data_IF_454477850427
#
_entry.id   IF_454477850427
#
_cell.length_a   1.000
_cell.length_b   1.000
_cell.length_c   1.000
_cell.angle_alpha   90.00
_cell.angle_beta   90.00
_cell.angle_gamma   90.00
#
_symmetry.space_group_name_H-M   'P 1'
#
loop_
_entity.id
_entity.type
_entity.pdbx_description
1 polymer ?
#
# COMPACT_ATOMS: atom_id res chain seq x y z
N UNK A 1 -1.91 -5.30 -1.75
CA UNK A 1 -3.00 -4.67 -1.45
C UNK A 1 -3.81 -5.74 -0.36
N UNK A 2 -4.72 -5.49 0.09
CA UNK A 2 -5.85 -6.24 1.10
C UNK A 2 -6.00 -5.89 2.21
N UNK A 3 -6.92 -6.68 2.75
CA UNK A 3 -7.69 -6.09 4.06
C UNK A 3 -6.79 -5.61 5.66
N UNK A 4 -7.69 -4.83 6.22
CA UNK A 4 -6.60 -4.75 7.40
C UNK A 4 -6.75 -6.00 8.00
N UNK A 5 -5.79 -6.47 9.22
CA UNK A 5 -5.47 -7.45 9.19
C UNK A 5 -4.68 -8.90 8.19
N UNK A 6 -4.71 -8.49 6.54
CA UNK A 6 -3.84 -9.60 5.67
C UNK A 6 -2.79 -9.52 5.30
N UNK A 7 -2.05 -9.48 6.67
CA UNK A 7 -0.40 -9.69 6.84
C UNK A 7 0.30 -9.53 5.70
N UNK A 8 0.01 -7.89 5.07
CA UNK A 8 0.80 -7.07 3.96
C UNK A 8 1.97 -6.35 4.47
N UNK A 9 2.24 -5.45 5.35
CA UNK A 9 3.42 -5.62 6.12
C UNK A 9 4.44 -6.54 6.16
N UNK A 10 3.80 -7.94 7.12
CA UNK A 10 4.61 -9.00 7.21
C UNK A 10 5.02 -9.39 6.10
N UNK A 11 4.83 -9.54 4.94
CA UNK A 11 5.15 -10.05 3.52
C UNK A 11 5.90 -9.15 3.20
N UNK A 12 5.89 -7.50 3.03
CA UNK A 12 6.74 -6.77 2.51
C UNK A 12 8.15 -6.67 3.00
N UNK A 13 7.77 -6.72 4.63
CA UNK A 13 9.05 -6.43 5.23
C UNK A 13 9.77 -8.56 5.00
N UNK A 14 9.42 -9.30 4.56
CA UNK A 14 9.84 -10.72 4.18
C UNK A 14 10.16 -10.14 2.90
N UNK A 15 9.77 -9.42 1.73
CA UNK A 15 10.33 -9.63 0.30
C UNK A 15 11.54 -7.88 0.47
N UNK A 16 11.38 -7.10 0.77
CA UNK A 16 12.31 -6.29 1.54
C UNK A 16 13.74 -7.01 2.19
N UNK A 17 13.80 -7.57 2.96
CA UNK A 17 14.65 -8.18 3.26
C UNK A 17 15.51 -9.30 2.41
N UNK A 18 14.69 -10.36 1.87
CA UNK A 18 15.19 -11.28 0.88
C UNK A 18 15.62 -10.81 -0.78
N UNK A 19 14.60 -10.00 -1.12
CA UNK A 19 14.70 -9.72 -2.33
C UNK A 19 15.43 -8.60 -2.84
N UNK A 20 15.65 -7.72 -1.60
CA UNK A 20 16.25 -6.24 -1.97
C UNK A 20 15.36 -5.15 -2.24
N UNK A 21 14.01 -5.15 -2.21
CA UNK A 21 13.30 -4.27 -2.97
C UNK A 21 12.65 -3.22 -1.59
N UNK A 22 12.48 -2.06 -2.12
CA UNK A 22 12.44 -0.69 -1.07
C UNK A 22 10.78 -0.96 -0.87
N UNK A 23 11.17 -1.15 -0.04
CA UNK A 23 8.82 -1.34 1.20
C UNK A 23 8.51 0.49 1.42
N UNK A 24 7.76 0.77 0.86
CA UNK A 24 7.13 1.88 1.48
C UNK A 24 5.56 2.02 1.75
N UNK A 25 5.27 1.40 3.03
CA UNK A 25 3.72 1.61 4.05
C UNK A 25 3.47 2.99 3.81
N UNK A 26 1.95 2.97 3.38
CA UNK A 26 1.39 4.24 3.25
C UNK A 26 1.16 4.36 4.25
N UNK A 27 0.77 3.16 5.57
CA UNK A 27 0.00 3.59 7.00
C UNK A 27 1.24 3.87 7.98
N UNK A 28 2.76 3.72 7.82
CA UNK A 28 3.50 4.62 8.47
C UNK A 28 4.27 5.99 7.65
N UNK A 29 4.06 5.73 6.34
CA UNK A 29 4.21 7.65 6.44
C UNK A 29 2.98 8.65 6.62
N UNK A 30 2.18 7.74 6.79
CA UNK A 30 0.72 8.86 7.83
C UNK A 30 1.45 9.13 8.99
N UNK A 31 1.25 8.19 9.86
CA UNK A 31 2.24 8.13 10.53
C UNK A 31 3.06 8.86 11.13
N UNK A 32 4.52 8.69 10.44
CA UNK A 32 5.19 9.51 10.94
C UNK A 32 5.61 11.27 10.18
N UNK A 33 4.06 11.19 9.17
CA UNK A 33 3.18 12.57 9.44
C UNK A 33 2.41 13.85 10.78
N UNK A 34 1.90 12.67 11.32
CA UNK A 34 1.03 12.34 12.31
C UNK A 34 2.16 13.14 13.72
N UNK A 35 3.53 12.58 13.70
CA UNK A 35 4.23 12.70 14.48
C UNK A 35 5.13 13.92 14.04
N UNK A 36 5.27 14.52 12.90
CA UNK A 36 5.69 15.76 12.88
C UNK A 36 4.79 17.20 13.14
N UNK A 37 3.40 16.71 13.08
CA UNK A 37 2.71 17.59 13.53
C UNK A 37 2.16 18.90 12.75
N UNK A 38 0.93 19.69 13.12
CA UNK A 38 1.03 20.88 12.09
C UNK A 38 -0.65 20.15 10.94
N UNK A 39 -0.91 21.45 10.27
CA UNK A 39 -2.40 21.32 9.94
C UNK A 39 -2.69 19.84 9.02
N UNK A 40 -1.21 19.26 8.45
CA UNK A 40 -1.71 17.73 7.67
C UNK A 40 -2.10 16.61 8.33
N UNK A 41 -1.40 17.12 9.66
CA UNK A 41 -1.27 15.75 11.24
C UNK A 41 -2.50 15.86 11.32
N UNK A 42 -3.33 16.65 11.97
CA UNK A 42 -4.65 17.08 12.77
C UNK A 42 -6.05 16.44 11.30
N UNK A 43 -5.12 16.51 9.89
CA UNK A 43 -6.56 16.03 9.00
C UNK A 43 -6.41 14.45 8.93
N UNK A 44 -4.71 14.33 8.79
CA UNK A 44 -4.75 12.49 8.91
C UNK A 44 -5.26 11.90 10.10
N UNK A 45 -5.16 12.74 11.46
CA UNK A 45 -5.98 12.30 12.75
C UNK A 45 -6.79 11.84 12.67
N UNK A 46 -8.14 12.88 11.95
CA UNK A 46 -9.44 12.92 12.33
C UNK A 46 -9.89 11.90 10.91
N UNK A 47 -9.04 11.66 10.02
CA UNK A 47 -9.91 10.59 9.35
C UNK A 47 -9.14 9.32 10.07
N UNK A 48 -8.35 9.36 10.25
CA UNK A 48 -7.58 7.46 11.02
C UNK A 48 -8.53 7.01 12.31
N UNK A 49 -9.09 8.45 12.80
CA UNK A 49 -9.76 8.10 14.02
C UNK A 49 -11.47 7.83 13.60
N UNK A 50 -12.05 8.33 12.68
CA UNK A 50 -12.95 7.95 12.00
C UNK A 50 -12.88 6.91 11.03
N UNK A 51 -12.07 5.94 10.90
CA UNK A 51 -11.70 4.92 10.49
C UNK A 51 -11.82 4.99 8.44
N UNK A 52 -11.61 6.44 8.08
CA UNK A 52 -11.73 6.82 6.41
C UNK A 52 -10.16 6.70 6.09
N UNK A 53 -10.52 7.15 5.02
CA UNK A 53 -8.92 7.40 4.04
C UNK A 53 -8.44 8.52 4.26
N UNK A 54 -7.47 9.02 4.79
CA UNK A 54 -6.43 10.23 4.58
C UNK A 54 -6.55 11.29 2.83
N UNK A 55 -6.67 12.63 2.75
CA UNK A 55 -6.63 13.21 1.84
C UNK A 55 -5.86 12.76 0.74
N UNK A 56 -6.17 12.75 -0.20
CA UNK A 56 -5.59 12.10 -1.96
C UNK A 56 -4.27 13.01 -1.76
N UNK A 57 -3.96 14.27 -1.76
CA UNK A 57 -3.24 14.98 -2.14
C UNK A 57 -2.06 14.57 -1.20
N UNK A 58 -2.34 14.12 0.22
CA UNK A 58 -1.05 14.09 1.38
C UNK A 58 -0.93 12.74 1.07
N UNK A 59 -1.59 12.15 1.06
CA UNK A 59 -1.38 10.73 0.09
C UNK A 59 -0.16 10.72 -0.85
N UNK A 60 -0.15 10.82 -1.96
CA UNK A 60 0.26 10.85 -3.60
C UNK A 60 1.30 11.98 -3.10
N UNK A 61 1.51 12.80 -2.10
CA UNK A 61 2.79 13.84 -1.97
C UNK A 61 3.39 13.09 -1.21
N UNK A 62 2.89 12.02 -0.34
CA UNK A 62 3.97 11.37 0.77
C UNK A 62 4.77 10.42 0.02
N UNK A 63 3.29 9.22 -0.71
CA UNK A 63 4.12 8.56 -1.47
C UNK A 63 5.37 9.00 -2.62
N UNK A 64 5.37 9.97 -3.24
CA UNK A 64 6.28 10.72 -4.43
C UNK A 64 7.51 11.06 -3.30
N UNK A 65 7.36 11.88 -1.94
CA UNK A 65 8.24 12.36 -1.65
C UNK A 65 9.35 11.02 -1.20
N UNK A 66 8.86 9.82 -0.65
CA UNK A 66 9.47 8.76 0.17
C UNK A 66 10.23 7.96 -1.07
N UNK A 67 9.71 7.61 -2.81
CA UNK A 67 10.02 7.22 -3.70
C UNK A 67 10.98 8.14 -3.88
N UNK A 68 11.03 9.09 -3.86
CA UNK A 68 11.96 10.06 -4.70
C UNK A 68 13.47 9.88 -3.41
N UNK A 69 13.09 10.77 -2.56
CA UNK A 69 14.03 10.17 -1.37
C UNK A 69 14.65 8.65 -1.28
N UNK A 70 14.21 7.53 -1.38
CA UNK A 70 14.44 5.99 -1.14
C UNK A 70 15.73 6.19 -2.39
N UNK A 71 15.12 6.03 -3.50
CA UNK A 71 16.00 6.43 -4.95
C UNK A 71 17.08 6.97 -5.22
N UNK A 72 17.05 8.23 -4.73
CA UNK A 72 18.10 9.05 -4.43
C UNK A 72 19.48 8.27 -3.22
N UNK A 73 18.55 8.21 -2.41
CA UNK A 73 19.78 7.14 -1.19
C UNK A 73 20.48 6.11 -1.84
N UNK A 74 19.09 5.03 -2.09
CA UNK A 74 19.57 3.74 -2.13
C UNK A 74 20.49 2.99 -3.84
N UNK A 75 19.64 4.32 -4.82
CA UNK A 75 20.08 4.06 -6.21
C UNK A 75 19.25 2.59 -6.49
N UNK A 76 18.21 2.74 -6.23
CA UNK A 76 17.13 1.29 -6.61
C UNK A 76 15.90 2.35 -6.78
N UNK A 77 15.19 1.31 -7.51
CA UNK A 77 14.35 1.86 -8.07
C UNK A 77 12.74 0.92 -8.34
N UNK A 78 12.60 -0.36 -7.43
CA UNK A 78 12.04 -1.81 -7.10
C UNK A 78 11.25 -1.28 -5.91
N UNK A 79 9.86 -1.18 -5.92
CA UNK A 79 9.15 -0.57 -4.93
C UNK A 79 8.02 -1.75 -4.62
N UNK A 80 8.13 -1.98 -2.89
CA UNK A 80 6.57 -2.63 -2.32
C UNK A 80 5.72 -1.33 -2.18
N UNK A 81 4.74 -0.73 -2.65
CA UNK A 81 3.62 -0.26 -1.99
C UNK A 81 3.04 -0.64 -1.14
N UNK A 82 2.71 -0.57 0.42
CA UNK A 82 2.10 -1.16 1.29
C UNK A 82 0.92 -0.06 1.45
N UNK A 83 -0.14 -0.88 1.23
CA UNK A 83 -1.82 -0.13 1.41
C UNK A 83 -2.08 1.36 0.51
N UNK A 84 -1.69 1.32 -0.87
CA UNK A 84 -1.46 1.89 -1.88
C UNK A 84 -1.77 1.09 -3.34
N UNK A 85 -2.89 1.59 -4.21
CA UNK A 85 -4.03 2.57 -4.16
C UNK A 85 -4.74 2.29 -2.86
N UNK A 86 -5.49 2.54 -2.21
CA UNK A 86 -6.89 2.35 -1.60
C UNK A 86 -8.06 3.21 -1.86
N UNK A 87 -7.91 3.74 -2.88
CA UNK A 87 -9.76 3.87 -3.51
C UNK A 87 -9.11 4.72 -5.37
N UNK A 88 -10.38 4.96 -6.01
CA UNK A 88 -9.91 5.20 -7.48
C UNK A 88 -9.51 6.81 -7.38
N UNK A 89 -9.64 7.81 -6.49
CA UNK A 89 -8.89 8.98 -6.01
C UNK A 89 -7.58 8.75 -5.85
N UNK A 90 -7.13 7.73 -5.26
CA UNK A 90 -5.62 7.39 -5.08
C UNK A 90 -4.86 7.13 -6.61
N UNK A 91 -5.40 6.46 -7.53
CA UNK A 91 -5.10 6.01 -8.71
C UNK A 91 -5.22 7.51 -9.96
N UNK A 92 -6.41 7.86 -9.90
CA UNK A 92 -6.21 9.55 -10.36
C UNK A 92 -4.91 10.07 -9.79
N UNK A 93 -4.37 10.65 -8.87
CA UNK A 93 -3.43 11.29 -8.48
C UNK A 93 -2.21 10.23 -8.57
N UNK A 94 -2.16 9.20 -8.92
CA UNK A 94 -0.80 8.33 -9.40
C UNK A 94 -0.67 8.69 -10.83
N UNK A 95 -1.45 8.64 -11.50
CA UNK A 95 -1.60 8.96 -12.92
C UNK A 95 -1.16 10.64 -13.29
N UNK A 96 -1.44 11.33 -12.41
CA UNK A 96 -1.50 12.62 -12.60
C UNK A 96 0.24 13.03 -12.06
N UNK A 97 0.88 12.30 -11.58
CA UNK A 97 2.27 11.97 -11.18
C UNK A 97 2.99 11.59 -11.78
N UNK A 98 2.85 10.30 -12.22
CA UNK A 98 3.85 9.41 -12.66
C UNK A 98 3.26 9.27 -14.63
N UNK A 99 2.25 9.58 -14.39
CA UNK A 99 1.79 9.07 -15.89
C UNK A 99 0.68 8.41 -15.90
N UNK A 100 0.59 8.01 -17.16
CA UNK A 100 -1.02 7.09 -17.94
C UNK A 100 -0.87 5.83 -17.40
N UNK A 101 -2.04 4.77 -17.92
CA UNK A 101 -2.33 3.91 -17.79
C UNK A 101 -1.43 2.43 -17.77
N UNK A 102 -0.40 3.47 -18.84
CA UNK A 102 0.92 2.55 -19.30
C UNK A 102 1.97 2.46 -18.14
N UNK A 103 1.80 3.29 -16.89
CA UNK A 103 2.72 3.31 -15.60
C UNK A 103 1.74 2.32 -14.84
N UNK A 104 0.61 1.88 -15.14
CA UNK A 104 -0.39 1.28 -14.09
C UNK A 104 0.65 -0.03 -13.36
N UNK A 105 1.00 0.27 -11.92
CA UNK A 105 1.95 -1.34 -11.38
C UNK A 105 0.86 -2.29 -11.57
N UNK A 106 1.45 -3.40 -11.19
CA UNK A 106 1.30 -4.54 -10.70
C UNK A 106 0.48 -4.62 -9.36
N UNK A 107 -0.70 -5.07 -8.66
CA UNK A 107 -1.19 -5.54 -7.77
C UNK A 107 -1.24 -7.10 -7.11
N UNK A 108 -0.54 -6.89 -6.19
CA UNK A 108 -0.78 -8.34 -5.48
C UNK A 108 -2.06 -8.14 -4.45
N UNK A 109 -2.93 -8.94 -4.48
CA UNK A 109 -4.33 -8.78 -3.89
C UNK A 109 -4.18 -9.94 -2.31
N UNK A 110 -3.89 -9.42 -1.29
CA UNK A 110 -3.78 -10.13 -0.10
C UNK A 110 -5.66 -10.61 0.64
N UNK A 111 -6.02 -11.59 -0.26
CA UNK A 111 -7.30 -11.80 -0.28
C UNK A 111 -7.22 -12.79 1.41
N UNK A 112 -8.17 -12.89 2.14
CA UNK A 112 -8.42 -13.54 3.48
C UNK A 112 -9.73 -13.17 4.33
N UNK A 113 -10.80 -14.27 4.01
CA UNK A 113 -11.86 -14.07 5.30
C UNK A 113 -12.06 -13.22 6.39
N UNK A 114 -13.10 -12.91 6.29
CA UNK A 114 -13.60 -11.54 7.55
C UNK A 114 -13.09 -11.76 8.62
N UNK A 115 -13.72 -12.85 9.29
CA UNK A 115 -13.36 -13.59 10.75
C UNK A 115 -11.93 -13.46 10.93
N UNK A 116 -10.83 -14.56 10.09
CA UNK A 116 -9.75 -14.43 9.84
C UNK A 116 -9.15 -12.79 10.54
N UNK A 117 -9.42 -12.27 9.43
CA UNK A 117 -9.16 -10.53 10.03
C UNK A 117 -9.33 -10.18 10.94
N UNK A 118 -10.28 -10.27 11.07
CA UNK A 118 -10.63 -9.87 12.86
C UNK A 118 -9.69 -9.95 13.93
N UNK A 119 -9.90 -11.65 14.00
CA UNK A 119 -9.07 -12.36 14.80
C UNK A 119 -7.83 -12.08 14.87
N UNK A 120 -6.99 -11.63 13.43
CA UNK A 120 -5.34 -11.23 13.45
C UNK A 120 -5.35 -9.75 13.95
N UNK A 121 -6.50 -8.88 13.58
CA UNK A 121 -6.28 -7.54 14.15
C UNK A 121 -6.26 -7.23 16.02
N UNK A 122 -7.29 -8.44 16.24
CA UNK A 122 -7.12 -8.38 17.75
C UNK A 122 -6.18 -8.82 18.32
N UNK A 123 -5.49 -9.80 18.06
CA UNK A 123 -4.53 -10.86 18.39
C UNK A 123 -2.97 -8.97 18.14
N UNK A 124 -2.99 -8.61 17.34
CA UNK A 124 -2.01 -7.52 17.04
C UNK A 124 -2.16 -6.26 17.99
N UNK A 125 -3.24 -5.95 18.08
CA UNK A 125 -3.61 -5.12 19.28
C UNK A 125 -3.35 -5.01 20.84
N UNK A 126 -2.90 -5.98 21.16
CA UNK A 126 -2.02 -6.37 21.98
C UNK A 126 -0.57 -6.08 22.55
N UNK A 127 -0.13 -6.25 20.96
CA UNK A 127 1.41 -6.30 20.78
C UNK A 127 1.87 -4.58 20.00
N UNK A 128 0.72 -4.21 19.90
CA UNK A 128 1.63 -2.98 18.56
C UNK A 128 1.38 -1.63 19.23
N UNK A 129 0.26 -1.18 20.38
CA UNK A 129 -0.27 -0.45 20.81
C UNK A 129 -0.89 0.96 19.72
N UNK A 130 -1.39 0.51 18.17
CA UNK A 130 -1.71 1.34 18.13
C UNK A 130 -3.16 1.39 18.10
N UNK A 131 -3.39 2.35 18.01
CA UNK A 131 -4.51 3.28 18.79
C UNK A 131 -6.08 2.73 17.95
N UNK A 132 -5.64 2.61 16.29
CA UNK A 132 -6.80 2.35 15.13
C UNK A 132 -7.34 1.00 15.47
N UNK A 133 -6.73 -0.23 16.08
CA UNK A 133 -6.51 -1.72 16.47
C UNK A 133 -7.68 -1.91 17.86
N UNK A 134 -8.83 -1.16 17.60
CA UNK A 134 -9.87 -1.36 18.88
C UNK A 134 -11.30 -2.13 17.90
N UNK A 135 -12.31 -2.82 18.38
CA UNK A 135 -13.19 -3.31 17.52
C UNK A 135 -14.03 -2.09 16.95
N UNK A 136 -14.80 -0.73 17.23
CA UNK A 136 -15.57 -0.11 16.61
C UNK A 136 -14.43 0.45 15.68
N UNK A 137 -13.13 0.79 15.45
CA UNK A 137 -12.32 1.04 14.25
C UNK A 137 -12.21 -0.07 12.90
N UNK A 138 -11.89 -1.19 13.82
CA UNK A 138 -11.77 -2.46 12.79
C UNK A 138 -12.80 -2.05 11.73
N UNK A 139 -14.30 -2.17 12.53
CA UNK A 139 -15.28 -2.10 11.78
C UNK A 139 -15.95 -0.98 10.43
N UNK A 140 -15.21 0.15 11.14
CA UNK A 140 -14.84 1.33 10.22
C UNK A 140 -14.26 1.10 9.29
N UNK A 141 -13.49 0.57 9.30
CA UNK A 141 -12.00 0.22 7.91
C UNK A 141 -12.41 -0.80 7.28
N UNK A 142 -12.94 -1.96 8.05
CA UNK A 142 -13.62 -3.01 6.81
C UNK A 142 -14.23 -1.93 5.88
N UNK A 143 -15.23 -1.60 6.52
CA UNK A 143 -16.65 -0.75 5.71
C UNK A 143 -15.69 0.02 4.53
N UNK A 144 -14.99 0.74 5.15
CA UNK A 144 -14.18 1.88 3.83
C UNK A 144 -13.45 0.61 3.33
N UNK A 145 -12.71 0.20 3.77
CA UNK A 145 -12.11 -0.66 2.35
C UNK A 145 -12.81 -1.51 1.44
N UNK A 146 -14.08 -1.69 1.79
CA UNK A 146 -15.26 -2.10 1.41
C UNK A 146 -16.14 -1.31 0.04
N UNK A 147 -16.17 -0.18 0.56
CA UNK A 147 -16.28 0.95 -0.10
C UNK A 147 -15.49 1.21 -1.46
N UNK A 148 -14.31 1.71 -0.67
CA UNK A 148 -13.47 2.79 -1.14
C UNK A 148 -12.46 1.94 -2.35
N UNK A 149 -12.16 0.65 -1.11
CA UNK A 149 -10.85 0.13 -1.85
C UNK A 149 -11.08 -1.22 -3.36
N UNK A 150 -12.00 -1.96 -2.74
CA UNK A 150 -12.74 -2.80 -3.28
C UNK A 150 -12.74 -2.18 -4.92
N UNK A 151 -13.50 -1.63 -5.14
CA UNK A 151 -13.58 -0.94 -6.47
C UNK A 151 -11.98 -0.58 -6.99
N UNK A 152 -10.68 -0.57 -6.22
CA UNK A 152 -9.77 -0.04 -7.29
C UNK A 152 -9.15 -1.18 -7.16
N UNK A 153 -9.19 -2.36 -6.59
CA UNK A 153 -8.87 -3.59 -6.73
C UNK A 153 -9.39 -4.40 -8.03
N UNK A 154 -11.19 -3.61 -8.20
CA UNK A 154 -11.26 -4.72 -9.27
C UNK A 154 -11.44 -3.94 -10.49
N UNK A 155 -10.68 -2.57 -10.54
CA UNK A 155 -10.09 -2.12 -11.27
C UNK A 155 -8.54 -2.63 -12.11
N UNK A 156 -8.18 -2.73 -11.33
CA UNK A 156 -6.76 -3.54 -11.05
C UNK A 156 -7.11 -5.36 -11.91
N UNK A 157 -7.97 -5.54 -11.72
CA UNK A 157 -8.87 -6.82 -12.11
C UNK A 157 -9.13 -7.06 -13.69
N UNK A 158 -9.77 -5.67 -14.37
CA UNK A 158 -9.84 -5.57 -15.23
C UNK A 158 -8.95 -5.13 -16.51
N UNK A 159 -7.84 -4.73 -15.70
CA UNK A 159 -6.69 -4.72 -16.34
C UNK A 159 -5.80 -5.71 -16.36
N UNK A 160 -6.28 -6.98 -15.70
CA UNK A 160 -5.05 -8.08 -15.98
C UNK A 160 -3.74 -7.88 -15.32
N UNK A 161 -4.09 -7.04 -14.33
CA UNK A 161 -2.75 -6.69 -13.49
C UNK A 161 -3.09 -6.77 -12.00
N UNK A 162 -3.61 -7.69 -11.80
CA UNK A 162 -4.07 -8.32 -10.00
C UNK A 162 -3.93 -9.82 -10.36
N UNK A 163 -2.73 -10.18 -9.20
CA UNK A 163 -2.55 -11.28 -8.90
C UNK A 163 -3.29 -11.48 -7.54
N UNK A 164 -3.90 -12.55 -7.50
CA UNK A 164 -4.88 -12.66 -6.14
C UNK A 164 -4.23 -13.77 -5.08
N UNK A 165 -3.54 -13.61 -4.05
CA UNK A 165 -2.91 -14.17 -2.90
C UNK A 165 -3.67 -14.87 -1.40
N UNK A 166 -4.55 -16.40 -1.39
CA UNK A 166 -4.72 -16.51 -0.60
C UNK A 166 -4.15 -16.75 0.77
N UNK A 167 -4.52 -15.76 1.90
CA UNK A 167 -3.89 -15.11 3.00
C UNK A 167 -4.41 -16.00 4.08
N UNK A 168 -5.04 -17.05 3.94
CA UNK A 168 -6.03 -18.24 5.16
C UNK A 168 -4.63 -18.86 5.55
N UNK A 169 -4.06 -19.31 4.63
CA UNK A 169 -2.70 -20.14 4.58
C UNK A 169 -1.92 -19.58 5.63
N UNK A 170 -0.24 -20.91 5.67
CA UNK A 170 0.65 -20.34 6.76
C UNK A 170 1.45 -19.07 5.94
N UNK A 171 2.23 -18.67 6.75
CA UNK A 171 3.06 -17.50 6.31
C UNK A 171 3.81 -18.16 5.34
N UNK A 172 4.60 -18.98 5.28
CA UNK A 172 5.88 -19.46 4.35
C UNK A 172 5.47 -19.93 3.09
N UNK A 173 3.70 -20.28 2.73
CA UNK A 173 2.80 -20.69 1.58
C UNK A 173 2.62 -19.52 0.94
N UNK A 174 2.22 -18.22 1.45
CA UNK A 174 2.00 -17.25 1.37
C UNK A 174 2.91 -16.78 0.59
N UNK A 175 3.88 -16.60 1.60
CA UNK A 175 4.84 -15.64 0.46
C UNK A 175 5.60 -16.80 -0.23
N UNK A 176 5.95 -17.78 -0.42
CA UNK A 176 6.30 -18.28 -2.07
C UNK A 176 5.22 -18.26 -3.16
N UNK A 177 4.03 -18.05 -2.51
CA UNK A 177 3.20 -17.35 -3.56
C UNK A 177 3.32 -16.27 -4.40
N UNK A 178 3.87 -14.98 -2.66
CA UNK A 178 3.97 -13.81 -3.70
C UNK A 178 5.04 -13.57 -4.36
N UNK A 179 6.09 -14.43 -3.82
CA UNK A 179 7.41 -14.38 -4.83
C UNK A 179 7.25 -14.75 -5.90
N UNK A 180 6.53 -16.31 -6.35
CA UNK A 180 6.61 -15.98 -7.32
C UNK A 180 5.67 -15.62 -8.37
N UNK A 181 5.11 -14.59 -8.15
CA UNK A 181 4.42 -13.41 -8.70
C UNK A 181 5.02 -12.39 -8.68
N UNK A 182 6.00 -12.27 -7.91
CA UNK A 182 7.26 -10.81 -7.90
C UNK A 182 8.13 -11.86 -8.62
N UNK A 183 8.80 -12.42 -8.90
CA UNK A 183 9.07 -12.92 -10.38
C UNK A 183 8.74 -12.94 -12.20
N UNK A 184 7.48 -12.77 -11.78
CA UNK A 184 7.07 -12.65 -13.00
C UNK A 184 7.01 -10.25 -13.47
N UNK A 185 7.70 -9.82 -12.11
CA UNK A 185 7.29 -8.61 -12.58
C UNK A 185 9.01 -8.03 -12.43
N UNK A 186 9.97 -9.03 -12.55
CA UNK A 186 11.31 -8.19 -12.44
C UNK A 186 11.68 -7.93 -14.06
N UNK A 187 10.97 -9.16 -15.14
CA UNK A 187 11.18 -9.03 -16.38
C UNK A 187 10.28 -7.87 -17.52
N UNK A 188 10.01 -7.10 -16.88
CA UNK A 188 9.45 -5.52 -17.29
C UNK A 188 10.44 -4.51 -17.61
N UNK A 189 10.78 -3.95 -18.32
CA UNK A 189 11.51 -2.35 -18.67
C UNK A 189 11.31 -0.97 -18.11
N UNK A 190 10.78 -1.21 -16.25
CA UNK A 190 10.34 -0.34 -15.53
C UNK A 190 11.85 -0.07 -14.65
N UNK A 191 13.17 -0.59 -14.55
CA UNK A 191 14.10 -1.01 -13.57
C UNK A 191 15.38 0.59 -14.68
N UNK A 192 14.98 0.69 -15.62
CA UNK A 192 15.93 1.57 -16.16
C UNK A 192 15.89 2.97 -16.70
N UNK A 193 14.69 3.47 -16.03
CA UNK A 193 14.39 4.78 -16.22
C UNK A 193 13.78 5.71 -14.46
N UNK A 194 15.05 6.36 -14.13
CA UNK A 194 14.80 7.11 -13.49
C UNK A 194 14.08 8.19 -13.07
N UNK A 195 13.28 8.01 -11.53
CA UNK A 195 12.17 8.97 -11.65
C UNK A 195 12.34 10.05 -11.99
N UNK A 196 13.13 10.98 -12.04
CA UNK A 196 13.27 12.38 -12.12
C UNK A 196 13.31 12.86 -13.68
N UNK A 197 13.75 11.69 -14.10
CA UNK A 197 13.44 12.46 -16.36
C UNK A 197 11.72 12.59 -16.45
N UNK A 198 11.19 12.61 -15.61
CA UNK A 198 9.51 12.53 -15.96
C UNK A 198 8.84 13.57 -15.74
N UNK A 199 9.24 14.40 -14.71
CA UNK A 199 8.98 15.92 -13.98
C UNK A 199 9.49 17.28 -15.09
N UNK A 200 10.12 16.65 -16.13
CA UNK A 200 10.74 17.43 -17.29
C UNK A 200 9.91 17.61 -18.43
N UNK A 201 8.68 16.61 -18.05
CA UNK A 201 7.92 16.37 -19.92
C UNK A 201 6.18 16.84 -19.58
N UNK A 202 6.52 17.68 -18.05
CA UNK A 202 4.99 18.05 -17.67
C UNK A 202 5.40 19.64 -17.49
N UNK A 203 6.55 20.45 -18.11
CA UNK A 203 6.00 21.79 -18.57
C UNK A 203 5.75 22.11 -19.80
#
# INVERSE_FOLDING_TARGET
LGGPGSGKGTMCELAETQLGWIHLSMGELLRAELERGGMKADMIAECLKAGKLAPNDIVVTLLKNAMECATRTTGKNNFLLDGFPRSMKNLEGWFEIFGQESMLPKMLYLECPYDVLEQRILGRANFTGRSDDNLESIKLRFDTFKEETLPAVDYFRSKNKCAEIDTSQDRQTVYSDIVSHLGEFTDTSFADKPLTQKSEMLL
#
